data_IF_531925086913
#
_entry.id   IF_531925086913
#
_cell.length_a   1.000
_cell.length_b   1.000
_cell.length_c   1.000
_cell.angle_alpha   90.00
_cell.angle_beta   90.00
_cell.angle_gamma   90.00
#
_symmetry.space_group_name_H-M   'P 1'
#
loop_
_entity.id
_entity.type
_entity.pdbx_description
1 polymer ?
#
# COMPACT_ATOMS: atom_id res chain seq x y z
N UNK A 1 -27.50 4.22 -8.85
CA UNK A 1 -26.08 3.98 -9.11
C UNK A 1 -25.35 4.47 -8.22
N UNK A 2 -25.34 4.43 -6.59
CA UNK A 2 -24.59 5.55 -6.24
C UNK A 2 -22.93 5.05 -6.30
N UNK A 3 -22.10 6.12 -6.76
CA UNK A 3 -20.66 6.47 -6.89
C UNK A 3 -19.75 5.98 -5.92
N UNK A 4 -20.48 5.76 -4.74
CA UNK A 4 -20.01 5.52 -3.35
C UNK A 4 -19.02 4.14 -3.66
N UNK A 5 -20.13 3.15 -3.74
CA UNK A 5 -19.63 1.70 -4.18
C UNK A 5 -18.24 1.08 -5.09
N UNK A 6 -18.39 2.23 -5.69
CA UNK A 6 -16.95 1.98 -6.45
C UNK A 6 -15.28 2.64 -5.66
N UNK A 7 -15.89 3.70 -4.74
CA UNK A 7 -14.60 4.17 -4.10
C UNK A 7 -14.18 3.25 -2.81
N UNK A 8 -15.25 1.94 -2.01
CA UNK A 8 -14.73 0.89 -1.39
C UNK A 8 -14.39 -0.19 -1.72
N UNK A 9 -13.16 -0.96 -1.80
CA UNK A 9 -13.10 -2.20 -1.63
C UNK A 9 -13.22 -3.08 -0.62
N UNK A 10 -13.60 -4.32 -1.59
CA UNK A 10 -14.50 -4.79 -0.74
C UNK A 10 -13.58 -5.65 0.46
N UNK A 11 -13.88 -6.21 1.62
CA UNK A 11 -13.13 -6.52 2.82
C UNK A 11 -12.02 -7.28 2.33
N UNK A 12 -12.16 -8.66 1.99
CA UNK A 12 -11.40 -9.58 1.37
C UNK A 12 -9.86 -8.83 0.69
N UNK A 13 -10.34 -7.87 0.02
CA UNK A 13 -9.04 -7.23 -0.53
C UNK A 13 -8.15 -6.40 0.27
N UNK A 14 -9.13 -5.76 1.43
CA UNK A 14 -8.90 -5.00 2.01
C UNK A 14 -7.47 -6.15 3.45
N UNK A 15 -7.92 -7.33 3.20
CA UNK A 15 -7.56 -7.71 4.71
C UNK A 15 -6.20 -8.53 3.76
N UNK A 16 -6.40 -8.65 2.99
CA UNK A 16 -5.15 -9.49 1.57
C UNK A 16 -4.08 -8.30 1.53
N UNK A 17 -4.53 -7.06 1.33
CA UNK A 17 -3.45 -5.79 1.86
C UNK A 17 -2.80 -5.66 2.97
N UNK A 18 -3.45 -5.87 4.11
CA UNK A 18 -3.15 -5.93 5.27
C UNK A 18 -2.22 -7.33 5.35
N UNK A 19 -2.66 -8.29 5.46
CA UNK A 19 -1.81 -9.23 5.11
C UNK A 19 -0.24 -9.23 4.48
N UNK A 20 -0.10 -8.83 3.16
CA UNK A 20 0.83 -8.52 2.46
C UNK A 20 1.94 -7.43 3.05
N UNK A 21 1.12 -6.65 3.77
CA UNK A 21 1.82 -5.64 4.13
C UNK A 21 2.85 -6.24 5.47
N UNK A 22 2.29 -7.22 6.60
CA UNK A 22 2.41 -8.09 7.79
C UNK A 22 3.60 -8.52 7.10
N UNK A 23 3.35 -8.97 6.04
CA UNK A 23 4.81 -10.27 5.48
C UNK A 23 5.79 -9.61 4.86
N UNK A 24 5.32 -8.14 4.61
CA UNK A 24 6.63 -7.68 3.63
C UNK A 24 6.80 -7.99 2.45
N UNK A 25 5.70 -8.43 1.58
CA UNK A 25 5.45 -8.89 0.23
C UNK A 25 5.36 -7.98 -0.76
N UNK A 26 6.43 -7.40 -0.77
CA UNK A 26 6.40 -5.97 -1.70
C UNK A 26 5.70 -6.21 -2.95
N UNK A 27 5.57 -7.36 -3.96
CA UNK A 27 5.29 -7.82 -5.33
C UNK A 27 4.14 -7.55 -5.03
N UNK A 28 3.00 -8.55 -3.80
CA UNK A 28 2.00 -8.76 -3.72
C UNK A 28 1.47 -7.32 -3.33
N UNK A 29 1.50 -6.39 -2.72
CA UNK A 29 1.77 -5.31 -2.28
C UNK A 29 1.40 -3.96 -3.15
N UNK A 30 2.81 -4.22 -4.22
CA UNK A 30 2.60 -3.18 -5.49
C UNK A 30 1.36 -3.66 -6.08
N UNK A 31 0.93 -5.08 -6.54
CA UNK A 31 -0.22 -5.34 -7.51
C UNK A 31 -1.50 -5.03 -6.43
N UNK A 32 -1.80 -4.88 -4.91
CA UNK A 32 -2.74 -4.73 -4.42
C UNK A 32 -2.69 -2.99 -4.29
N UNK A 33 -2.27 -2.55 -4.39
CA UNK A 33 -2.44 -1.17 -4.35
C UNK A 33 -2.58 -0.87 -5.47
N UNK A 34 -2.26 -0.92 -6.82
CA UNK A 34 -2.55 -0.72 -8.13
C UNK A 34 -4.24 -0.60 -8.16
N UNK A 35 -4.95 -1.67 -7.55
CA UNK A 35 -6.33 -2.04 -7.36
C UNK A 35 -7.03 -0.99 -6.40
N UNK A 36 -6.10 -0.54 -5.01
CA UNK A 36 -6.77 0.39 -4.21
C UNK A 36 -6.30 1.41 -4.00
N UNK A 37 -5.65 2.13 -5.59
CA UNK A 37 -5.16 3.62 -5.12
C UNK A 37 -6.62 4.73 -5.34
N UNK A 38 -7.56 4.46 -5.53
CA UNK A 38 -8.42 5.10 -5.57
C UNK A 38 -9.77 4.81 -4.75
N UNK A 39 -8.90 3.63 -3.29
CA UNK A 39 -10.20 3.32 -2.30
C UNK A 39 -9.96 4.49 -1.43
N UNK A 40 -11.09 4.95 -0.85
CA UNK A 40 -11.33 5.66 0.25
C UNK A 40 -11.59 4.82 1.51
N UNK A 41 -11.71 3.73 1.41
CA UNK A 41 -11.63 3.32 2.94
C UNK A 41 -10.68 3.60 4.20
N UNK A 42 -10.58 3.78 5.05
CA UNK A 42 -9.78 4.40 5.99
C UNK A 42 -8.99 3.18 6.82
N UNK A 43 -7.90 3.64 6.25
CA UNK A 43 -6.75 2.30 6.60
C UNK A 43 -6.91 2.49 8.13
N UNK A 44 -6.45 1.24 9.28
CA UNK A 44 -6.49 0.79 10.03
C UNK A 44 -4.62 1.33 11.24
N UNK A 45 -5.03 2.24 12.38
CA UNK A 45 -4.25 3.12 12.44
C UNK A 45 -2.75 2.57 12.91
N UNK A 46 -2.93 0.91 13.00
CA UNK A 46 -1.18 0.46 13.26
C UNK A 46 -0.70 0.13 11.95
N UNK A 47 -1.60 0.28 10.73
CA UNK A 47 -0.98 0.13 9.46
C UNK A 47 -0.29 1.68 9.14
N UNK A 48 -1.09 2.16 9.46
CA UNK A 48 -0.23 3.97 8.94
C UNK A 48 0.63 3.64 9.77
N UNK A 49 0.91 3.61 11.20
CA UNK A 49 2.41 3.77 11.74
C UNK A 49 3.31 3.23 11.16
N UNK A 50 2.84 1.50 10.65
CA UNK A 50 4.16 0.71 9.94
C UNK A 50 4.20 1.07 8.62
N UNK A 51 3.67 1.69 8.02
CA UNK A 51 3.89 2.70 6.95
C UNK A 51 3.94 4.03 7.27
N UNK A 52 4.28 4.40 7.82
CA UNK A 52 4.84 5.46 7.65
C UNK A 52 3.75 6.96 7.79
N UNK A 53 2.38 6.46 7.52
CA UNK A 53 1.77 7.00 7.58
C UNK A 53 0.84 7.92 8.14
N UNK A 54 -0.16 9.61 8.08
CA UNK A 54 -0.76 9.86 9.53
C UNK A 54 -1.42 8.80 9.18
N UNK A 55 -2.08 8.98 10.87
CA UNK A 55 -3.55 8.37 10.95
C UNK A 55 -4.35 9.18 10.33
N UNK A 56 -5.57 7.95 10.50
CA UNK A 56 -6.58 8.47 9.16
C UNK A 56 -6.36 8.35 7.87
N UNK A 57 -5.40 8.05 7.49
CA UNK A 57 -5.21 7.88 5.68
C UNK A 57 -6.48 6.57 5.43
N UNK A 58 -6.32 6.74 4.31
CA UNK A 58 -6.71 5.38 3.39
C UNK A 58 -6.37 4.33 3.04
N UNK A 59 -7.10 3.44 2.22
CA UNK A 59 -5.85 2.72 1.51
C UNK A 59 -5.62 3.14 0.67
N UNK A 60 -6.17 3.95 -0.29
CA UNK A 60 -5.61 4.76 -1.42
C UNK A 60 -4.26 5.42 -1.06
N UNK A 61 -4.39 6.25 -0.04
CA UNK A 61 -2.66 6.74 0.32
C UNK A 61 -2.17 5.73 0.67
N UNK A 62 -2.25 4.87 1.09
CA UNK A 62 -0.98 3.80 1.42
C UNK A 62 -0.68 3.34 0.03
N UNK A 63 -2.00 3.05 -0.50
CA UNK A 63 -1.03 2.33 -1.77
C UNK A 63 -0.17 3.30 -2.62
N UNK A 64 -0.43 4.48 -3.05
CA UNK A 64 0.32 5.73 -3.68
C UNK A 64 1.53 5.77 -3.24
N UNK A 65 1.93 5.53 -1.77
CA UNK A 65 3.19 5.51 -1.27
C UNK A 65 3.96 4.43 -1.34
N UNK A 66 3.49 2.95 -1.36
CA UNK A 66 3.81 2.08 -2.09
C UNK A 66 4.77 2.11 -3.17
N UNK A 67 3.38 2.64 -4.33
CA UNK A 67 3.91 2.54 -5.43
C UNK A 67 5.18 3.38 -5.63
N UNK A 68 5.14 4.50 -4.95
CA UNK A 68 6.38 5.77 -4.99
C UNK A 68 7.44 4.88 -4.13
N UNK A 69 7.47 3.84 -3.33
CA UNK A 69 8.34 3.49 -2.59
C UNK A 69 9.21 2.49 -3.28
N UNK A 70 8.66 1.46 -4.35
CA UNK A 70 9.02 0.39 -4.92
C UNK A 70 10.09 1.03 -5.55
N UNK A 71 10.28 2.32 -6.51
CA UNK A 71 10.78 3.02 -7.43
C UNK A 71 12.27 3.54 -6.93
N UNK A 72 12.37 3.93 -4.93
CA UNK A 72 13.59 4.27 -4.45
C UNK A 72 14.45 3.07 -3.54
N UNK A 73 13.65 1.89 -3.68
CA UNK A 73 14.02 0.60 -2.80
C UNK A 73 14.91 -0.08 -4.35
N UNK A 74 14.06 -0.03 -5.08
CA UNK A 74 15.03 -0.20 -6.36
C UNK A 74 16.72 0.42 -6.82
N UNK A 75 16.65 1.65 -6.24
CA UNK A 75 17.98 2.62 -6.50
C UNK A 75 18.80 1.88 -5.03
N UNK A 76 18.37 1.73 -3.85
CA UNK A 76 19.26 1.53 -2.74
C UNK A 76 19.98 0.04 -2.75
N UNK A 77 19.65 -0.86 -3.57
CA UNK A 77 20.18 -2.53 -4.24
C UNK A 77 21.04 -2.27 -5.00
N UNK A 78 21.93 -1.06 -5.58
CA UNK A 78 23.53 -1.33 -6.06
C UNK A 78 24.06 -1.59 -4.82
N UNK A 79 24.60 -3.33 -5.16
CA UNK A 79 26.03 -4.11 -4.71
C UNK A 79 27.09 -3.10 -4.73
N UNK A 80 27.49 -2.57 -3.79
CA UNK A 80 28.97 -1.65 -3.79
C UNK A 80 29.78 -2.28 -4.87
N UNK A 81 30.18 -1.89 -5.73
CA UNK A 81 31.24 -2.32 -6.81
C UNK A 81 32.46 -1.77 -6.36
N UNK A 82 33.58 -3.22 -5.26
CA UNK A 82 34.69 -2.87 -4.52
C UNK A 82 35.68 -2.75 -5.61
N UNK A 83 36.37 -2.03 -5.83
CA UNK A 83 37.95 -1.83 -6.96
C UNK A 83 38.74 -3.07 -6.29
#
# INVERSE_FOLDING_TARGET
MSTDDLMYAPAELRDRFLNAVDARDDALCDRLAFDLKTCMNPLPGLTCQQLGLPIGSTYGSAARHILGTSHEQQSRYLPAEKP
#
